data_IF_981591182218
#
_entry.id   IF_981591182218
#
_cell.length_a   1.000
_cell.length_b   1.000
_cell.length_c   1.000
_cell.angle_alpha   90.00
_cell.angle_beta   90.00
_cell.angle_gamma   90.00
#
_symmetry.space_group_name_H-M   'P 1'
#
loop_
_entity.id
_entity.type
_entity.pdbx_description
1 polymer ?
#
# COMPACT_ATOMS: atom_id res chain seq x y z
N UNK A 1 -16.43 24.23 2.12
CA UNK A 1 -17.01 22.92 2.25
C UNK A 1 -18.81 22.26 1.97
N UNK A 2 -18.90 22.10 0.97
CA UNK A 2 -20.36 21.72 0.75
C UNK A 2 -20.50 20.67 2.01
N UNK A 3 -21.80 20.89 2.84
CA UNK A 3 -22.25 19.83 3.73
C UNK A 3 -22.51 18.56 3.10
N UNK A 4 -21.47 17.45 3.52
CA UNK A 4 -22.00 16.13 2.21
C UNK A 4 -23.46 15.50 3.24
N UNK A 5 -24.26 15.77 2.75
CA UNK A 5 -25.55 15.12 3.03
C UNK A 5 -26.03 13.70 2.96
N UNK A 6 -25.55 13.21 3.97
CA UNK A 6 -25.31 12.00 4.17
C UNK A 6 -27.19 11.27 3.89
N UNK A 7 -27.31 10.65 2.72
CA UNK A 7 -28.61 10.11 2.30
C UNK A 7 -28.32 8.52 1.94
N UNK A 8 -29.28 7.54 1.20
CA UNK A 8 -29.44 6.20 1.23
C UNK A 8 -28.54 6.14 -0.23
N UNK A 9 -28.55 7.05 -0.83
CA UNK A 9 -28.01 7.24 -2.34
C UNK A 9 -25.99 7.67 -2.01
N UNK A 10 -26.23 8.14 -1.53
CA UNK A 10 -24.69 8.86 -1.19
C UNK A 10 -23.85 8.40 -0.55
N UNK A 11 -24.33 7.40 0.32
CA UNK A 11 -23.78 6.36 1.57
C UNK A 11 -23.20 4.65 -0.03
N UNK A 12 -24.21 4.23 -1.04
CA UNK A 12 -24.40 3.29 -1.82
C UNK A 12 -22.86 3.89 -2.61
N UNK A 13 -23.37 5.01 -3.00
CA UNK A 13 -21.87 5.53 -4.16
C UNK A 13 -20.60 5.69 -3.70
N UNK A 14 -20.85 5.99 -2.26
CA UNK A 14 -19.65 6.04 -1.67
C UNK A 14 -19.11 4.40 -1.63
N UNK A 15 -19.44 3.78 -1.04
CA UNK A 15 -19.18 2.59 -0.89
C UNK A 15 -19.03 1.60 -2.28
N UNK A 16 -19.55 1.86 -3.15
CA UNK A 16 -19.15 1.71 -4.72
C UNK A 16 -17.61 2.63 -5.17
N UNK A 17 -17.53 2.98 -4.90
CA UNK A 17 -15.89 3.98 -4.85
C UNK A 17 -15.33 3.24 -4.14
N UNK A 18 -15.58 3.42 -2.99
CA UNK A 18 -14.00 2.94 -1.53
C UNK A 18 -14.42 0.95 -2.41
N UNK A 19 -15.01 0.19 -2.97
CA UNK A 19 -14.61 -0.84 -3.13
C UNK A 19 -13.87 -0.80 -4.83
N UNK A 20 -13.92 -0.13 -5.65
CA UNK A 20 -13.50 0.05 -6.90
C UNK A 20 -12.22 0.66 -6.27
N UNK A 21 -11.98 1.78 -5.25
CA UNK A 21 -10.77 2.02 -5.08
C UNK A 21 -9.38 0.61 -4.74
N UNK A 22 -10.11 0.48 -3.59
CA UNK A 22 -9.33 -1.31 -3.00
C UNK A 22 -8.98 -1.89 -4.21
N UNK A 23 -10.10 -2.57 -4.57
CA UNK A 23 -9.93 -3.43 -5.93
C UNK A 23 -8.23 -3.19 -7.08
N UNK A 24 -8.46 -1.61 -7.31
CA UNK A 24 -7.07 -0.67 -8.10
C UNK A 24 -6.01 -1.12 -6.86
N UNK A 25 -6.47 -0.78 -5.81
CA UNK A 25 -5.12 -0.83 -4.79
C UNK A 25 -4.29 -2.08 -4.44
N UNK A 26 -5.08 -3.17 -4.79
CA UNK A 26 -4.64 -4.35 -4.68
C UNK A 26 -3.61 -4.99 -5.87
N UNK A 27 -4.30 -4.26 -7.47
CA UNK A 27 -3.29 -4.36 -8.11
C UNK A 27 -2.02 -3.69 -7.67
N UNK A 28 -2.33 -2.78 -7.49
CA UNK A 28 -0.95 -1.46 -7.42
C UNK A 28 -0.11 -2.34 -6.01
N UNK A 29 -0.89 -3.15 -5.01
CA UNK A 29 0.14 -3.37 -3.70
C UNK A 29 1.03 -4.86 -5.01
N UNK A 30 0.05 -5.37 -5.28
CA UNK A 30 1.24 -6.64 -6.53
C UNK A 30 2.04 -6.18 -7.22
N UNK A 31 1.70 -5.30 -7.69
CA UNK A 31 3.31 -4.92 -8.94
C UNK A 31 3.64 -3.86 -7.66
N UNK A 32 3.91 -3.41 -6.95
CA UNK A 32 4.84 -3.03 -5.75
C UNK A 32 5.67 -4.57 -5.63
N UNK A 33 4.85 -5.81 -4.78
CA UNK A 33 5.20 -6.29 -4.78
C UNK A 33 6.55 -7.33 -5.26
N UNK A 34 5.95 -7.14 -6.51
CA UNK A 34 6.70 -7.95 -7.93
C UNK A 34 8.43 -7.10 -7.96
N UNK A 35 8.26 -5.53 -8.03
CA UNK A 35 9.10 -4.77 -7.78
C UNK A 35 10.21 -5.03 -6.73
N UNK A 36 9.49 -4.85 -5.35
CA UNK A 36 10.36 -5.16 -4.55
C UNK A 36 11.32 -6.85 -4.62
N UNK A 37 10.55 -7.84 -4.71
CA UNK A 37 11.06 -8.74 -5.23
C UNK A 37 12.09 -8.72 -5.90
N UNK A 38 12.49 -7.89 -6.98
CA UNK A 38 13.31 -8.09 -8.45
C UNK A 38 14.24 -7.73 -7.97
N UNK A 39 13.81 -6.19 -7.18
CA UNK A 39 15.45 -4.97 -6.88
C UNK A 39 16.00 -5.94 -4.95
N UNK A 40 14.98 -6.38 -4.49
CA UNK A 40 15.82 -7.70 -3.89
C UNK A 40 17.13 -8.24 -4.46
N UNK A 41 16.10 -9.01 -5.43
CA UNK A 41 16.85 -10.38 -6.02
C UNK A 41 18.59 -9.42 -6.52
N UNK A 42 18.49 -8.38 -7.08
CA UNK A 42 18.83 -7.25 -8.07
C UNK A 42 20.23 -7.28 -7.13
N UNK A 43 19.82 -6.57 -5.79
CA UNK A 43 21.09 -6.28 -4.83
C UNK A 43 21.77 -7.47 -4.44
N UNK A 44 20.75 -8.68 -3.91
CA UNK A 44 21.62 -9.43 -3.67
C UNK A 44 22.82 -10.43 -5.06
N UNK A 45 22.25 -10.40 -5.80
CA UNK A 45 22.91 -10.67 -6.85
C UNK A 45 24.61 -9.72 -7.10
N UNK A 46 24.06 -8.48 -7.12
CA UNK A 46 25.05 -7.62 -7.09
C UNK A 46 26.24 -7.71 -5.92
N UNK A 47 25.30 -7.15 -4.41
CA UNK A 47 26.45 -7.74 -3.27
C UNK A 47 27.26 -8.71 -3.57
N UNK A 48 26.69 -10.08 -3.77
CA UNK A 48 27.38 -11.25 -4.46
C UNK A 48 28.44 -11.07 -4.97
N UNK A 49 28.42 -10.44 -6.32
CA UNK A 49 29.25 -10.71 -7.32
C UNK A 49 30.54 -9.61 -6.69
N UNK A 50 30.29 -8.52 -5.96
CA UNK A 50 31.26 -7.52 -5.60
C UNK A 50 32.27 -7.92 -4.38
N UNK A 51 31.48 -8.79 -3.48
CA UNK A 51 31.78 -9.58 -2.53
C UNK A 51 33.04 -10.80 -3.08
N UNK A 52 32.51 -11.22 -4.13
CA UNK A 52 33.34 -12.23 -4.85
C UNK A 52 34.69 -11.79 -5.48
N UNK A 53 34.59 -10.70 -5.97
CA UNK A 53 35.63 -9.91 -6.78
C UNK A 53 36.72 -9.32 -5.87
N UNK A 54 36.13 -8.99 -4.55
CA UNK A 54 37.19 -8.48 -3.61
C UNK A 54 38.06 -9.29 -3.03
N UNK A 55 39.31 -9.33 -2.76
CA UNK A 55 40.58 -10.40 -2.36
C UNK A 55 40.55 -9.98 -1.17
N UNK A 56 41.36 -10.84 -0.02
CA UNK A 56 41.56 -10.82 1.48
C UNK A 56 40.46 -11.18 2.17
N UNK A 57 40.85 -10.51 3.25
CA UNK A 57 39.62 -10.98 4.65
C UNK A 57 38.88 -10.67 4.54
N UNK A 58 37.31 -11.80 5.47
CA UNK A 58 36.01 -11.41 4.97
C UNK A 58 35.27 -10.17 5.14
N UNK A 59 36.14 -9.28 6.52
CA UNK A 59 35.80 -8.39 7.15
C UNK A 59 35.58 -6.82 5.94
N UNK A 60 36.72 -7.29 5.24
CA UNK A 60 37.25 -6.38 4.35
C UNK A 60 36.68 -6.23 2.80
N UNK A 61 36.03 -8.06 2.20
CA UNK A 61 35.22 -8.24 1.54
C UNK A 61 33.77 -7.61 1.44
N UNK A 62 33.36 -7.41 2.41
CA UNK A 62 31.92 -6.98 3.08
C UNK A 62 31.84 -5.72 2.91
N UNK A 63 32.79 -4.93 3.59
CA UNK A 63 33.28 -3.45 3.40
C UNK A 63 33.45 -2.68 1.39
N UNK A 64 33.72 -3.23 1.03
CA UNK A 64 34.44 -3.26 -0.08
C UNK A 64 33.35 -3.29 -1.20
N UNK A 65 32.67 -4.54 -0.74
CA UNK A 65 31.06 -4.64 -1.67
C UNK A 65 29.99 -3.61 -1.28
N UNK A 66 30.10 -3.35 -0.10
CA UNK A 66 28.98 -2.54 -0.02
C UNK A 66 29.34 -0.89 -0.68
N UNK A 67 30.18 -0.60 -0.91
CA UNK A 67 30.85 0.70 -1.53
C UNK A 67 31.46 0.67 -3.08
N UNK A 68 30.69 -0.38 -3.62
CA UNK A 68 30.60 -0.79 -4.94
C UNK A 68 29.22 -0.16 -5.52
N UNK A 69 29.53 1.00 -7.20
CA UNK A 69 28.52 2.16 -7.73
C UNK A 69 27.33 1.16 -7.69
N UNK A 70 27.39 -0.49 -7.99
CA UNK A 70 26.17 -0.96 -8.79
C UNK A 70 25.59 -1.71 -7.53
N UNK A 71 25.95 -1.49 -6.51
CA UNK A 71 25.51 -2.34 -5.39
C UNK A 71 24.72 -1.29 -4.76
N UNK A 72 25.67 -0.18 -4.55
CA UNK A 72 24.75 0.79 -3.80
C UNK A 72 23.34 1.38 -4.68
N UNK A 73 23.63 1.53 -6.02
CA UNK A 73 22.40 1.76 -6.85
C UNK A 73 21.39 0.59 -6.46
N UNK A 74 21.67 -0.45 -6.36
CA UNK A 74 20.55 -2.11 -6.43
C UNK A 74 20.46 -1.84 -4.82
N UNK A 75 20.58 -1.00 -4.10
CA UNK A 75 20.26 -1.15 -3.07
C UNK A 75 19.21 -0.06 -2.32
N UNK A 76 19.92 0.96 -2.85
CA UNK A 76 18.82 2.15 -3.77
C UNK A 76 17.74 2.00 -4.11
N UNK A 77 17.77 1.33 -4.81
CA UNK A 77 16.27 0.90 -5.78
C UNK A 77 15.14 -0.24 -4.53
N UNK A 78 16.10 -0.86 -4.05
CA UNK A 78 15.57 -2.22 -3.52
C UNK A 78 14.42 -1.37 -2.11
N UNK A 79 15.57 -0.26 -1.53
CA UNK A 79 14.87 0.25 -0.32
C UNK A 79 13.51 1.02 -0.82
N UNK A 80 13.26 1.72 -2.09
CA UNK A 80 12.53 2.66 -2.70
C UNK A 80 11.29 1.57 -3.00
N UNK A 81 11.60 0.41 -3.66
CA UNK A 81 10.51 -0.33 -3.79
C UNK A 81 9.73 -1.02 -2.69
N UNK A 82 10.89 -1.42 -1.61
CA UNK A 82 9.99 -2.47 -0.03
C UNK A 82 8.90 -0.69 0.10
N UNK A 83 10.04 0.35 0.54
CA UNK A 83 8.99 1.42 0.83
C UNK A 83 7.65 1.26 -0.12
N UNK A 84 7.80 1.64 -0.88
CA UNK A 84 6.46 1.57 -1.81
C UNK A 84 5.59 0.54 -1.59
N UNK A 85 5.90 -0.76 -1.88
CA UNK A 85 5.18 -1.88 -1.38
C UNK A 85 4.12 -1.36 -0.20
N UNK A 86 5.17 -1.36 0.93
CA UNK A 86 4.42 -0.86 2.29
C UNK A 86 3.49 0.38 2.52
N UNK A 87 3.76 0.95 1.88
CA UNK A 87 2.98 2.25 1.56
C UNK A 87 1.49 1.66 0.39
N UNK A 88 1.78 1.16 -0.44
CA UNK A 88 0.42 0.05 -1.23
C UNK A 88 -0.01 -0.29 -0.14
N UNK A 89 0.54 -1.25 0.68
CA UNK A 89 -0.30 -1.97 1.84
C UNK A 89 -1.22 -1.40 2.47
N UNK A 90 -0.45 -0.34 3.60
CA UNK A 90 -1.23 0.69 4.40
C UNK A 90 -2.91 1.51 3.36
N UNK A 91 -2.30 1.62 2.37
CA UNK A 91 -2.82 2.06 1.89
C UNK A 91 -4.95 1.38 1.51
N UNK A 92 -4.36 0.38 1.39
CA UNK A 92 -5.31 -0.76 1.05
C UNK A 92 -5.74 -1.10 2.32
N UNK A 93 -5.14 -1.32 3.66
CA UNK A 93 -6.01 -1.03 5.06
C UNK A 93 -6.63 0.43 4.96
N UNK A 94 -5.89 1.41 4.91
CA UNK A 94 -7.26 2.39 5.28
C UNK A 94 -7.78 2.30 4.44
N UNK A 95 -8.12 1.93 3.59
CA UNK A 95 -9.50 1.76 2.19
C UNK A 95 -10.58 1.01 3.22
N UNK A 96 -10.06 -0.10 3.46
CA UNK A 96 -11.00 -1.25 4.20
C UNK A 96 -11.56 -0.48 5.17
N UNK A 97 -10.75 0.46 6.15
CA UNK A 97 -10.84 1.00 7.40
C UNK A 97 -12.12 1.96 6.96
N UNK A 98 -11.80 2.62 5.95
CA UNK A 98 -13.10 3.77 5.19
C UNK A 98 -14.45 2.95 4.88
N UNK A 99 -14.33 1.89 4.18
CA UNK A 99 -15.30 0.98 4.01
C UNK A 99 -15.89 0.40 5.06
N UNK A 100 -15.82 0.25 6.32
CA UNK A 100 -15.71 -0.17 7.68
C UNK A 100 -16.93 0.81 8.20
N UNK A 101 -16.65 2.16 7.89
CA UNK A 101 -16.67 3.35 8.73
C UNK A 101 -17.93 3.95 7.86
N UNK A 102 -17.92 3.52 6.32
CA UNK A 102 -19.01 4.23 5.92
C UNK A 102 -20.34 3.22 5.59
N UNK A 103 -19.73 2.08 5.99
CA UNK A 103 -21.15 1.38 5.78
C UNK A 103 -21.79 1.01 7.36
N UNK A 104 -21.21 1.24 8.44
CA UNK A 104 -21.50 1.89 9.81
C UNK A 104 -22.50 3.36 9.88
N UNK A 105 -22.00 4.22 8.57
CA UNK A 105 -22.39 5.28 8.67
C UNK A 105 -24.19 5.02 7.78
N UNK A 106 -23.76 4.17 7.03
CA UNK A 106 -25.21 3.66 6.19
C UNK A 106 -25.69 2.95 6.93
N UNK A 107 -25.74 2.48 8.02
CA UNK A 107 -27.12 1.64 9.38
C UNK A 107 -27.58 2.68 9.72
N UNK A 108 -26.61 3.87 10.43
CA UNK A 108 -27.72 4.87 11.05
C UNK A 108 -28.87 6.18 10.42
N UNK A 109 -27.91 5.72 8.80
CA UNK A 109 -28.67 6.51 7.91
C UNK A 109 -30.29 5.83 7.32
N UNK A 110 -30.16 4.37 7.69
CA UNK A 110 -31.21 3.80 7.18
C UNK A 110 -32.41 3.75 8.19
N UNK A 111 -31.46 3.74 9.65
CA UNK A 111 -32.25 3.87 10.61
C UNK A 111 -33.25 5.11 11.16
N UNK A 112 -32.67 6.62 11.01
CA UNK A 112 -33.14 7.83 11.06
C UNK A 112 -33.83 8.10 9.53
N UNK A 113 -34.01 7.50 8.39
CA UNK A 113 -34.76 7.05 7.62
C UNK A 113 -36.35 6.54 7.87
N UNK A 114 -35.90 5.32 8.81
CA UNK A 114 -37.05 4.50 9.13
C UNK A 114 -38.04 5.19 10.14
N UNK A 115 -37.37 5.94 11.04
CA UNK A 115 -38.01 6.93 12.45
C UNK A 115 -38.41 8.12 11.45
N UNK A 116 -38.11 8.57 10.47
CA UNK A 116 -38.88 9.32 10.18
C UNK A 116 -40.29 9.45 9.37
N UNK A 117 -40.10 8.09 9.09
CA UNK A 117 -41.25 7.40 8.28
C UNK A 117 -42.51 7.23 9.25
N UNK A 118 -42.20 7.26 10.37
CA UNK A 118 -43.02 6.58 11.96
C UNK A 118 -43.38 7.72 12.29
N UNK A 119 -43.42 8.61 12.05
CA UNK A 119 -43.32 9.82 13.61
C UNK A 119 -44.46 10.57 12.67
N UNK A 120 -46.03 10.29 12.08
CA UNK A 120 -46.71 10.81 12.25
C UNK A 120 -47.92 9.95 12.46
N UNK A 121 -48.41 9.90 13.74
CA UNK A 121 -50.10 9.32 13.81
C UNK A 121 -50.63 9.37 15.15
#
# INVERSE_FOLDING_TARGET
MSEVEYNPVSVEQEILATVNDISKGVITARDANVAKLETERAYKRAYARAFMAHKGPQTEKKVAANIVPEVMDAEDARDVAAVTYEYAKDQNRALSSKLDAIRSVGASVREAYKNAGRGEW
#
